data_IF_514656297490
#
_entry.id   IF_514656297490
#
_cell.length_a   1.000
_cell.length_b   1.000
_cell.length_c   1.000
_cell.angle_alpha   90.00
_cell.angle_beta   90.00
_cell.angle_gamma   90.00
#
_symmetry.space_group_name_H-M   'P 1'
#
loop_
_entity.id
_entity.type
_entity.pdbx_description
1 polymer ?
#
# COMPACT_ATOMS: atom_id res chain seq x y z
N UNK A 1 -13.18 12.29 35.01
CA UNK A 1 -14.12 11.62 34.03
C UNK A 1 -13.45 9.90 34.06
N UNK A 2 -14.22 8.82 33.62
CA UNK A 2 -13.45 7.61 33.50
C UNK A 2 -12.42 7.77 32.71
N UNK A 3 -11.04 7.09 33.15
CA UNK A 3 -9.99 7.11 31.53
C UNK A 3 -10.88 6.01 30.90
N UNK A 4 -11.07 6.85 29.63
CA UNK A 4 -11.55 6.05 28.73
C UNK A 4 -9.98 5.99 28.21
N UNK A 5 -9.64 4.91 28.26
CA UNK A 5 -8.60 3.98 28.03
C UNK A 5 -8.15 4.94 26.18
N UNK A 6 -6.50 4.44 25.65
CA UNK A 6 -6.17 4.93 24.45
C UNK A 6 -7.16 4.87 23.45
N UNK A 7 -7.38 6.25 22.59
CA UNK A 7 -8.43 6.45 21.78
C UNK A 7 -7.67 6.87 20.42
N UNK A 8 -8.19 6.58 19.24
CA UNK A 8 -7.65 7.20 17.92
C UNK A 8 -8.49 8.18 17.68
N UNK A 9 -7.61 9.13 17.42
CA UNK A 9 -8.45 10.72 16.85
C UNK A 9 -8.10 10.19 15.34
N UNK A 10 -9.30 10.66 14.51
CA UNK A 10 -8.65 10.47 13.16
C UNK A 10 -9.51 12.24 12.52
N UNK A 11 -8.26 12.65 11.67
CA UNK A 11 -8.85 13.35 10.49
C UNK A 11 -8.30 13.36 8.99
N UNK A 12 -9.86 13.73 8.00
CA UNK A 12 -9.91 13.92 7.14
C UNK A 12 -8.96 15.00 6.28
N UNK A 13 -7.96 15.18 6.93
CA UNK A 13 -7.21 16.74 5.89
C UNK A 13 -7.67 16.72 4.24
N UNK A 14 -6.96 18.12 4.04
CA UNK A 14 -7.07 17.98 2.61
C UNK A 14 -5.56 17.67 1.60
N UNK A 15 -5.21 16.61 1.26
CA UNK A 15 -3.81 16.00 0.40
C UNK A 15 -3.73 14.90 1.23
N UNK A 16 -4.07 14.87 2.70
CA UNK A 16 -3.69 13.77 3.54
C UNK A 16 -4.25 13.81 4.51
N UNK A 17 -4.81 12.42 5.35
CA UNK A 17 -5.37 11.83 6.49
C UNK A 17 -4.43 11.85 7.74
N UNK A 18 -5.06 11.99 8.85
CA UNK A 18 -4.01 11.93 10.07
C UNK A 18 -4.64 11.15 11.38
N UNK A 19 -4.17 10.06 11.68
CA UNK A 19 -4.53 9.46 12.81
C UNK A 19 -3.75 9.59 14.37
N UNK A 20 -4.04 10.05 15.29
CA UNK A 20 -3.43 9.62 16.64
C UNK A 20 -4.25 9.26 17.76
N UNK A 21 -3.08 8.44 18.49
CA UNK A 21 -3.18 7.58 19.54
C UNK A 21 -3.42 8.41 20.38
N UNK A 22 -4.09 8.70 21.50
CA UNK A 22 -4.01 9.76 22.24
C UNK A 22 -4.35 9.01 24.16
N UNK A 23 -4.17 9.22 25.03
CA UNK A 23 -3.57 8.81 26.28
C UNK A 23 -3.34 9.55 26.93
N UNK A 24 -4.26 10.49 28.43
CA UNK A 24 -4.01 10.99 28.78
C UNK A 24 -3.34 12.50 28.31
N UNK A 25 -4.21 12.81 27.69
CA UNK A 25 -3.81 14.60 26.52
C UNK A 25 -2.51 14.21 25.81
N UNK A 26 -1.87 13.18 25.59
CA UNK A 26 -0.14 12.75 25.14
C UNK A 26 -0.51 12.03 23.83
N UNK A 27 -0.08 12.29 22.79
CA UNK A 27 -0.08 11.39 21.22
C UNK A 27 1.30 10.56 21.89
N UNK A 28 0.67 9.02 22.06
CA UNK A 28 1.56 8.00 21.80
C UNK A 28 1.61 7.15 20.61
N UNK A 29 1.22 7.20 19.52
CA UNK A 29 1.17 6.82 18.34
C UNK A 29 0.61 8.03 17.28
N UNK A 30 1.17 7.77 15.96
CA UNK A 30 1.15 8.82 15.28
C UNK A 30 0.79 7.99 13.85
N UNK A 31 -0.26 7.86 12.65
CA UNK A 31 0.02 7.97 11.61
C UNK A 31 -0.76 8.73 10.45
N UNK A 32 0.11 9.15 9.50
CA UNK A 32 -0.27 9.77 8.70
C UNK A 32 -0.14 9.01 7.04
N UNK A 33 -1.03 9.38 6.00
CA UNK A 33 -1.58 9.14 5.00
C UNK A 33 -1.35 9.94 3.81
N UNK A 34 -0.52 10.29 3.32
CA UNK A 34 -1.01 11.06 2.32
C UNK A 34 -2.25 10.52 0.91
N UNK A 35 -2.50 11.70 0.08
CA UNK A 35 -3.51 11.20 -0.39
C UNK A 35 -2.80 11.49 -2.30
N UNK A 36 -2.52 9.96 -2.07
CA UNK A 36 -1.49 10.24 -3.19
C UNK A 36 -2.32 8.55 -4.07
N UNK A 37 -1.83 8.58 -5.62
CA UNK A 37 -2.35 7.05 -6.17
C UNK A 37 -0.74 6.41 -6.07
N UNK A 38 0.26 6.80 -4.93
CA UNK A 38 1.36 6.12 -5.07
C UNK A 38 0.77 4.52 -4.66
N UNK A 39 1.61 3.51 -5.44
CA UNK A 39 1.41 1.77 -4.43
C UNK A 39 1.96 1.97 -3.02
N UNK A 40 1.16 1.23 -2.30
CA UNK A 40 1.10 0.92 -0.67
C UNK A 40 1.77 0.05 -0.31
N UNK A 41 2.17 -0.55 0.57
CA UNK A 41 3.01 -1.84 0.87
C UNK A 41 1.98 -2.60 0.75
N UNK A 42 1.46 -3.85 1.15
CA UNK A 42 0.39 -4.50 1.15
C UNK A 42 -0.82 -4.64 0.03
N UNK A 43 -0.46 -3.93 -0.95
CA UNK A 43 -1.61 -3.59 -1.81
C UNK A 43 -1.69 -4.49 -2.25
N UNK A 44 -2.52 -5.62 -2.53
CA UNK A 44 -3.11 -6.94 -3.35
C UNK A 44 -3.98 -6.35 -4.40
N UNK A 45 -3.19 -6.24 -5.21
CA UNK A 45 -4.23 -5.73 -7.11
C UNK A 45 -4.27 -7.03 -8.12
N UNK A 46 -4.72 -6.59 -9.07
CA UNK A 46 -4.70 -6.95 -10.18
C UNK A 46 -3.70 -6.60 -10.90
N UNK A 47 -2.69 -6.97 -12.22
CA UNK A 47 -1.53 -6.75 -12.78
C UNK A 47 -2.12 -6.88 -14.11
N UNK A 48 -0.93 -6.31 -14.72
CA UNK A 48 -0.36 -6.82 -15.90
C UNK A 48 0.99 -6.93 -16.21
N UNK A 49 0.93 -7.96 -16.52
CA UNK A 49 3.32 -8.47 -17.02
C UNK A 49 3.46 -7.61 -17.88
N UNK A 50 3.97 -6.08 -18.41
CA UNK A 50 4.40 -5.62 -19.08
C UNK A 50 5.88 -6.10 -19.45
N UNK A 51 6.87 -6.57 -18.85
CA UNK A 51 8.38 -7.08 -19.25
C UNK A 51 8.38 -7.62 -18.70
N UNK A 52 8.94 -9.25 -19.67
CA UNK A 52 9.43 -10.24 -18.92
C UNK A 52 10.99 -10.27 -18.65
N UNK A 53 11.83 -10.17 -17.29
CA UNK A 53 12.86 -9.92 -17.11
C UNK A 53 13.79 -11.08 -17.00
N UNK A 54 15.19 -11.45 -16.67
CA UNK A 54 15.84 -12.57 -16.88
C UNK A 54 15.45 -13.27 -15.40
N UNK A 55 15.99 -14.45 -14.62
CA UNK A 55 15.87 -14.84 -13.21
C UNK A 55 14.03 -15.09 -12.81
N UNK A 56 13.53 -15.13 -13.50
CA UNK A 56 11.74 -15.44 -13.37
C UNK A 56 11.62 -13.70 -12.43
N UNK A 57 12.04 -12.25 -13.12
CA UNK A 57 11.51 -11.20 -12.50
C UNK A 57 10.33 -10.98 -13.96
N UNK A 58 10.00 -9.83 -13.18
CA UNK A 58 8.73 -8.61 -14.36
C UNK A 58 8.89 -7.62 -14.14
N UNK A 59 8.53 -6.84 -14.73
CA UNK A 59 7.15 -5.47 -14.45
C UNK A 59 5.69 -5.25 -15.08
N UNK A 60 5.16 -4.94 -13.65
CA UNK A 60 4.20 -4.97 -14.03
C UNK A 60 3.44 -3.76 -13.56
N UNK A 61 2.68 -3.72 -14.67
CA UNK A 61 1.31 -2.39 -14.56
C UNK A 61 0.31 -2.60 -13.57
N UNK A 62 -0.15 -1.65 -13.23
CA UNK A 62 -1.07 -1.85 -12.42
C UNK A 62 -1.59 -0.46 -11.73
N UNK A 63 -3.16 -0.40 -11.41
CA UNK A 63 -3.34 1.26 -11.13
C UNK A 63 -2.51 1.69 -10.21
N UNK A 64 -2.46 2.98 -10.00
CA UNK A 64 -0.92 3.26 -9.96
C UNK A 64 0.31 3.41 -9.46
N UNK A 65 0.51 2.34 -10.68
CA UNK A 65 1.88 2.52 -11.46
C UNK A 65 2.37 1.23 -11.76
N UNK A 66 3.80 1.50 -12.34
CA UNK A 66 4.21 0.13 -12.64
C UNK A 66 5.54 -0.53 -10.87
N UNK A 67 5.53 -1.59 -10.48
CA UNK A 67 6.24 -2.47 -10.00
C UNK A 67 6.99 -3.49 -10.43
N UNK A 68 8.08 -3.94 -9.78
CA UNK A 68 9.18 -4.99 -10.11
C UNK A 68 8.50 -5.92 -9.39
N UNK A 69 8.29 -7.55 -9.97
CA UNK A 69 8.33 -8.44 -9.45
C UNK A 69 9.51 -9.60 -9.54
N UNK A 70 9.52 -10.25 -8.54
CA UNK A 70 10.49 -11.37 -8.47
C UNK A 70 9.84 -12.98 -8.19
N UNK A 71 10.79 -13.82 -8.46
CA UNK A 71 9.78 -14.80 -8.64
C UNK A 71 8.29 -15.25 -9.14
N UNK A 72 8.54 -14.43 -10.41
CA UNK A 72 6.99 -15.23 -11.36
C UNK A 72 6.43 -16.40 -11.66
N UNK A 73 5.17 -16.50 -11.43
CA UNK A 73 5.20 -18.15 -11.90
C UNK A 73 5.20 -19.14 -13.20
N UNK A 74 5.94 -19.80 -13.08
CA UNK A 74 6.49 -20.65 -14.49
C UNK A 74 5.44 -20.65 -15.20
N UNK A 75 5.55 -20.79 -16.64
CA UNK A 75 4.93 -20.52 -17.76
C UNK A 75 4.26 -19.24 -17.64
N UNK A 76 4.51 -18.26 -16.91
CA UNK A 76 3.55 -16.56 -17.95
C UNK A 76 4.18 -15.88 -18.83
N UNK A 77 3.49 -15.72 -19.65
CA UNK A 77 3.62 -15.15 -20.56
C UNK A 77 3.65 -13.28 -20.64
N UNK A 78 4.02 -12.39 -21.54
CA UNK A 78 4.32 -10.91 -21.64
C UNK A 78 2.81 -10.58 -21.93
N UNK A 79 1.71 -9.59 -21.33
CA UNK A 79 0.94 -9.29 -21.69
C UNK A 79 -0.78 -10.02 -20.55
N UNK A 80 -0.01 -11.22 -19.82
CA UNK A 80 -0.58 -12.26 -19.15
C UNK A 80 -1.38 -11.20 -17.74
N UNK A 81 -2.51 -11.57 -16.80
CA UNK A 81 -2.82 -10.65 -15.83
C UNK A 81 -2.47 -11.61 -14.77
N UNK A 82 -2.12 -10.97 -13.66
CA UNK A 82 -1.95 -11.81 -12.12
C UNK A 82 -2.30 -11.16 -10.69
N UNK A 83 -2.93 -11.19 -9.67
CA UNK A 83 -2.72 -10.83 -8.66
C UNK A 83 -1.55 -10.69 -7.96
N UNK A 84 -1.11 -9.62 -7.63
CA UNK A 84 0.21 -9.30 -6.35
C UNK A 84 0.34 -8.40 -5.38
N UNK A 85 0.85 -8.62 -4.73
CA UNK A 85 1.09 -7.88 -3.43
C UNK A 85 2.56 -7.53 -3.63
#
# INVERSE_FOLDING_TARGET
>A
MPDTGPAWLYEAGIGEAWAALVDDDRIIEAAIELDTEALKVGLIARARLVELLPGRRGRVALDGGEALINHLPPGITQGASLTVE
#
